data_IF_336640410549
#
_entry.id   IF_336640410549
#
_cell.length_a   1.000
_cell.length_b   1.000
_cell.length_c   1.000
_cell.angle_alpha   90.00
_cell.angle_beta   90.00
_cell.angle_gamma   90.00
#
_symmetry.space_group_name_H-M   'P 1'
#
loop_
_entity.id
_entity.type
_entity.pdbx_description
1 polymer ?
#
# COMPACT_ATOMS: atom_id res chain seq x y z
N UNK A 1 12.21 -3.19 -17.76
CA UNK A 1 11.13 -3.66 -17.35
C UNK A 1 10.49 -2.77 -16.60
N UNK A 2 9.50 -1.75 -16.31
CA UNK A 2 8.82 -0.85 -15.46
C UNK A 2 8.92 -1.44 -14.09
N UNK A 3 9.16 -1.22 -12.82
CA UNK A 3 8.92 -1.40 -11.80
C UNK A 3 7.33 -1.02 -11.15
N UNK A 4 6.87 -2.49 -11.21
CA UNK A 4 5.74 -2.26 -10.18
C UNK A 4 5.43 -1.61 -9.47
N UNK A 5 4.60 -0.92 -8.78
CA UNK A 5 4.46 0.00 -8.00
C UNK A 5 3.52 -0.76 -6.71
N UNK A 6 3.48 -0.49 -5.14
CA UNK A 6 2.89 -1.10 -4.63
C UNK A 6 1.26 -1.30 -4.81
N UNK A 7 1.07 0.21 -5.23
CA UNK A 7 -0.58 0.14 -5.93
C UNK A 7 -0.62 -0.08 -6.90
N UNK A 8 0.37 0.02 -7.96
CA UNK A 8 -0.33 -1.23 -9.11
C UNK A 8 -0.22 -2.73 -9.03
N UNK A 9 0.62 -3.21 -8.37
CA UNK A 9 0.59 -4.48 -7.54
C UNK A 9 -0.62 -5.02 -6.67
N UNK A 10 -1.20 -4.27 -5.73
CA UNK A 10 -2.56 -4.08 -5.23
C UNK A 10 -3.65 -4.31 -6.20
N UNK A 11 -3.81 -3.35 -7.58
CA UNK A 11 -4.59 -3.01 -8.27
C UNK A 11 -4.64 -4.43 -8.80
N UNK A 12 -3.56 -5.06 -9.37
CA UNK A 12 -3.51 -6.25 -9.91
C UNK A 12 -4.22 -7.29 -9.10
N UNK A 13 -3.44 -7.43 -8.06
CA UNK A 13 -4.18 -8.50 -7.38
C UNK A 13 -5.63 -8.69 -6.74
N UNK A 14 -6.53 -7.61 -6.85
CA UNK A 14 -7.53 -6.87 -6.83
C UNK A 14 -8.29 -7.00 -8.30
N UNK A 15 -7.99 -7.24 -9.14
CA UNK A 15 -8.03 -6.97 -10.28
C UNK A 15 -8.98 -6.22 -10.65
N UNK A 16 -8.12 -4.85 -10.04
CA UNK A 16 -9.24 -3.68 -10.59
C UNK A 16 -8.52 -2.39 -10.70
N UNK A 17 -9.01 -1.16 -10.79
CA UNK A 17 -8.17 -0.31 -10.54
C UNK A 17 -7.75 0.88 -9.46
N UNK A 18 -6.27 0.93 -9.66
CA UNK A 18 -5.76 1.59 -8.45
C UNK A 18 -7.05 2.59 -7.81
N UNK A 19 -7.70 3.47 -8.56
CA UNK A 19 -8.96 4.31 -7.87
C UNK A 19 -9.71 3.91 -6.97
N UNK A 20 -10.42 2.28 -7.37
CA UNK A 20 -11.27 1.60 -6.53
C UNK A 20 -10.53 1.22 -5.56
N UNK A 21 -9.19 1.09 -4.96
CA UNK A 21 -8.83 0.78 -3.94
C UNK A 21 -9.18 1.53 -2.90
N UNK A 22 -9.26 2.80 -3.09
CA UNK A 22 -9.54 4.20 -2.60
C UNK A 22 -11.29 4.34 -2.39
N UNK A 23 -11.71 3.99 -3.40
CA UNK A 23 -13.38 4.59 -3.36
C UNK A 23 -14.39 3.51 -2.49
N UNK A 24 -13.90 2.43 -2.76
CA UNK A 24 -14.41 1.63 -2.17
C UNK A 24 -13.53 0.60 -1.02
N UNK A 25 -14.95 1.10 0.09
CA UNK A 25 -14.46 0.96 1.36
C UNK A 25 -13.72 -0.74 1.60
N UNK A 26 -14.50 -1.69 0.86
CA UNK A 26 -13.91 -3.37 1.19
C UNK A 26 -12.87 -3.26 1.00
N UNK A 27 -12.50 -2.83 -0.29
CA UNK A 27 -11.13 -2.80 -1.09
C UNK A 27 -10.15 -2.20 -0.02
N UNK A 28 -10.33 -1.25 0.30
CA UNK A 28 -9.54 0.03 1.08
C UNK A 28 -8.74 -0.91 2.66
N UNK A 29 -9.72 -1.33 2.83
CA UNK A 29 -9.26 -2.25 4.42
C UNK A 29 -8.63 -3.75 3.37
N UNK A 30 -8.81 -4.34 2.59
CA UNK A 30 -8.20 -5.38 2.05
C UNK A 30 -7.01 -5.45 1.66
N UNK A 31 -7.17 -3.77 0.83
CA UNK A 31 -5.50 -3.42 0.29
C UNK A 31 -4.47 -3.05 1.45
N UNK A 32 -4.83 -2.99 2.70
CA UNK A 32 -4.12 -2.19 3.89
C UNK A 32 -3.83 -3.47 4.48
N UNK A 33 -4.87 -4.55 4.77
CA UNK A 33 -4.27 -6.02 5.23
C UNK A 33 -3.09 -6.58 4.48
N UNK A 34 -3.52 -6.17 3.18
CA UNK A 34 -2.30 -7.21 2.22
C UNK A 34 -0.90 -6.30 2.65
N UNK A 35 -1.35 -5.12 2.58
CA UNK A 35 0.00 -4.44 2.51
C UNK A 35 1.06 -4.82 3.97
N UNK A 36 -0.05 -4.81 4.79
CA UNK A 36 0.69 -5.37 6.43
C UNK A 36 0.76 -6.75 6.53
N UNK A 37 0.57 -7.50 5.68
CA UNK A 37 1.35 -8.92 5.13
C UNK A 37 1.91 -9.36 4.74
N UNK A 38 2.46 -8.50 3.67
CA UNK A 38 3.57 -8.14 3.52
C UNK A 38 4.62 -8.61 3.73
N UNK A 39 5.71 -9.73 3.31
CA UNK A 39 6.99 -9.74 3.79
C UNK A 39 8.20 -9.32 2.98
N UNK A 40 9.44 -9.08 3.49
CA UNK A 40 10.35 -8.38 2.61
C UNK A 40 10.05 -6.90 2.25
N UNK A 41 9.59 -5.87 3.46
CA UNK A 41 8.94 -5.03 3.25
C UNK A 41 10.16 -4.05 2.21
N UNK A 42 11.24 -4.26 2.63
CA UNK A 42 12.59 -3.22 2.45
C UNK A 42 12.43 -3.89 0.61
N UNK A 43 12.20 -4.59 -0.34
CA UNK A 43 12.15 -4.43 -1.88
C UNK A 43 11.80 -3.75 -2.18
N UNK A 44 10.93 -2.82 -1.57
CA UNK A 44 9.84 -1.29 -1.82
C UNK A 44 10.84 -0.21 -1.39
N UNK A 45 11.18 0.78 -1.86
CA UNK A 45 11.86 1.90 -0.81
C UNK A 45 10.48 2.63 -0.39
N UNK A 46 10.97 2.93 1.03
CA UNK A 46 10.49 3.82 2.20
C UNK A 46 9.11 4.51 2.05
N UNK A 47 9.56 5.71 0.81
CA UNK A 47 8.53 6.68 0.17
C UNK A 47 7.79 6.20 -0.39
N UNK A 48 7.84 4.85 -1.22
CA UNK A 48 6.52 4.09 -1.84
C UNK A 48 5.43 3.16 -0.80
N UNK A 49 5.69 2.78 0.22
CA UNK A 49 4.56 2.71 1.00
C UNK A 49 4.37 3.82 2.04
N UNK A 50 5.32 5.34 2.39
CA UNK A 50 4.43 6.09 2.46
C UNK A 50 2.92 6.53 1.60
N UNK A 51 3.43 6.68 0.30
CA UNK A 51 2.70 7.08 -0.99
C UNK A 51 1.73 6.51 -1.38
N UNK A 52 1.73 4.87 -0.93
CA UNK A 52 0.54 3.93 -0.78
C UNK A 52 -0.26 4.20 0.07
N UNK A 53 -0.06 4.05 1.44
CA UNK A 53 -0.49 4.19 2.38
C UNK A 53 -1.57 5.17 2.72
N UNK A 54 -0.64 6.37 2.40
CA UNK A 54 -1.34 7.61 2.44
C UNK A 54 -2.39 7.67 1.43
N UNK A 55 -2.21 7.25 -0.14
CA UNK A 55 -3.13 7.28 -0.74
C UNK A 55 -4.44 6.27 -0.33
N UNK A 56 -4.30 5.15 0.11
CA UNK A 56 -5.54 4.31 0.69
C UNK A 56 -6.50 4.94 1.85
N UNK A 57 -5.85 5.36 2.92
CA UNK A 57 -6.25 6.26 3.78
C UNK A 57 -6.76 7.49 3.78
N UNK A 58 -6.10 8.36 2.03
CA UNK A 58 -6.22 9.69 1.99
C UNK A 58 -6.22 10.54 2.85
N UNK A 59 -4.83 10.11 3.58
CA UNK A 59 -4.22 11.16 4.22
C UNK A 59 -2.35 11.05 4.37
N UNK A 60 -2.07 12.30 4.67
CA UNK A 60 -0.33 12.30 4.85
C UNK A 60 -0.26 10.71 5.84
N UNK A 61 0.56 10.17 5.58
CA UNK A 61 1.53 9.07 6.48
C UNK A 61 2.89 9.10 6.15
N UNK A 62 3.97 9.04 7.27
CA UNK A 62 5.18 8.98 7.04
C UNK A 62 5.39 7.93 7.68
N UNK A 63 6.81 7.38 7.46
CA UNK A 63 7.39 6.62 8.47
C UNK A 63 8.84 6.81 8.34
N UNK A 64 9.58 6.62 9.51
CA UNK A 64 10.93 6.66 9.88
C UNK A 64 12.09 5.36 9.43
N UNK A 65 10.89 4.62 9.35
CA UNK A 65 11.63 3.04 9.09
C UNK A 65 10.76 2.30 8.36
N UNK A 66 11.09 0.56 8.29
CA UNK A 66 10.23 -0.54 7.90
C UNK A 66 9.01 -1.23 8.93
N UNK A 67 9.90 -0.64 10.49
CA UNK A 67 8.93 -1.83 11.20
C UNK A 67 8.14 -0.75 12.10
N UNK A 68 7.65 0.68 11.24
CA UNK A 68 6.52 1.13 11.53
C UNK A 68 5.49 1.26 10.86
N UNK A 69 5.79 0.70 9.73
CA UNK A 69 4.51 0.32 8.82
C UNK A 69 3.76 -0.75 9.58
N UNK A 70 4.34 -1.71 10.12
CA UNK A 70 3.46 -2.55 10.89
C UNK A 70 2.80 -2.31 12.04
N UNK A 71 2.86 -1.34 12.27
CA UNK A 71 2.27 -0.76 13.71
C UNK A 71 1.47 0.70 12.86
N UNK A 72 1.25 0.55 12.47
CA UNK A 72 0.92 1.66 11.22
C UNK A 72 -0.32 1.15 10.71
N UNK A 73 -0.10 0.10 10.68
CA UNK A 73 -1.49 -0.12 9.48
C UNK A 73 -2.16 -1.62 10.94
#
# INVERSE_FOLDING_TARGET
MKKTGLLDLLAEQHRTFISNLRLLPELKWASLGDLYRMENKEKYPLKEWEEAVSYLLGCEVRFNNYEEIGKSL
#
